data_IF_469998375785
#
_entry.id   IF_469998375785
#
_cell.length_a   1.000
_cell.length_b   1.000
_cell.length_c   1.000
_cell.angle_alpha   90.00
_cell.angle_beta   90.00
_cell.angle_gamma   90.00
#
_symmetry.space_group_name_H-M   'P 1'
#
loop_
_entity.id
_entity.type
_entity.pdbx_description
1 polymer ?
#
# COMPACT_ATOMS: atom_id res chain seq x y z
N UNK A 1 14.15 4.83 -9.75
CA UNK A 1 13.98 5.26 -8.51
C UNK A 1 14.84 4.07 -7.72
N UNK A 2 15.74 4.04 -7.04
CA UNK A 2 16.48 3.07 -6.80
C UNK A 2 15.95 2.56 -5.00
N UNK A 3 16.06 1.15 -4.99
CA UNK A 3 15.04 0.63 -4.43
C UNK A 3 15.59 1.06 -2.79
N UNK A 4 16.99 1.88 -2.36
CA UNK A 4 17.54 1.95 -0.96
C UNK A 4 16.59 2.71 -0.80
N UNK A 5 15.93 4.06 -0.95
CA UNK A 5 14.79 5.28 -0.64
C UNK A 5 13.43 4.61 -0.13
N UNK A 6 13.26 3.35 -1.04
CA UNK A 6 11.59 2.87 -0.61
C UNK A 6 11.34 2.20 0.66
N UNK A 7 12.53 2.00 1.46
CA UNK A 7 12.16 1.25 3.03
C UNK A 7 12.26 2.36 3.86
N UNK A 8 13.05 3.82 3.65
CA UNK A 8 12.87 4.59 3.89
C UNK A 8 11.97 5.44 3.59
N UNK A 9 11.18 5.25 2.83
CA UNK A 9 10.26 6.26 2.66
C UNK A 9 8.76 5.35 3.70
N UNK A 10 8.76 4.07 3.70
CA UNK A 10 7.99 3.17 3.71
C UNK A 10 7.73 3.40 5.26
N UNK A 11 9.15 3.16 6.16
CA UNK A 11 9.40 3.37 7.63
C UNK A 11 9.33 4.40 7.85
N UNK A 12 9.20 5.72 7.14
CA UNK A 12 9.21 7.25 7.53
C UNK A 12 7.72 7.43 7.66
N UNK A 13 6.92 7.26 6.83
CA UNK A 13 5.29 7.39 6.52
C UNK A 13 4.85 6.69 7.32
N UNK A 14 5.07 5.30 7.53
CA UNK A 14 4.44 4.06 8.88
C UNK A 14 4.75 5.00 10.08
N UNK A 15 5.97 5.34 10.26
CA UNK A 15 6.32 6.10 11.71
C UNK A 15 5.44 8.02 12.10
N UNK A 16 5.29 8.34 10.86
CA UNK A 16 4.49 9.60 10.75
C UNK A 16 3.07 9.06 10.64
N UNK A 17 2.30 8.07 10.44
CA UNK A 17 1.09 7.52 10.53
C UNK A 17 0.53 7.11 11.90
N UNK A 18 1.79 6.54 12.34
CA UNK A 18 1.31 6.39 14.31
C UNK A 18 1.53 7.33 14.77
N UNK A 19 2.31 8.39 14.66
CA UNK A 19 2.57 10.10 15.53
C UNK A 19 1.64 10.86 14.57
N UNK A 20 1.07 10.88 14.10
CA UNK A 20 0.22 11.91 13.30
C UNK A 20 -1.04 12.06 14.39
N UNK A 21 -1.57 10.89 14.94
CA UNK A 21 -2.78 11.32 15.72
C UNK A 21 -2.38 12.10 17.24
N UNK A 22 -1.32 11.68 17.81
CA UNK A 22 -0.14 12.07 19.07
C UNK A 22 0.30 13.62 18.74
N UNK A 23 0.89 13.65 18.04
CA UNK A 23 0.53 15.47 17.22
C UNK A 23 -0.58 16.42 17.17
N UNK A 24 -1.61 15.94 16.86
CA UNK A 24 -2.68 16.60 16.15
C UNK A 24 -2.80 16.84 15.12
N UNK A 25 -1.90 16.31 14.24
CA UNK A 25 -1.53 16.59 12.78
C UNK A 25 -3.13 16.22 11.65
N UNK A 26 -3.16 15.12 12.16
CA UNK A 26 -4.41 14.73 11.44
C UNK A 26 -5.31 13.65 12.32
N UNK A 27 -6.31 14.29 12.73
CA UNK A 27 -7.57 13.30 14.17
C UNK A 27 -8.61 13.54 13.83
N UNK A 28 -9.96 12.53 14.06
CA UNK A 28 -11.12 13.00 14.47
C UNK A 28 -11.50 12.87 15.98
N UNK A 29 -12.01 13.81 16.69
CA UNK A 29 -12.31 13.76 18.11
C UNK A 29 -14.01 13.67 18.27
N UNK A 30 -14.04 12.21 18.54
CA UNK A 30 -15.34 12.11 18.42
C UNK A 30 -16.05 13.06 19.99
N UNK A 31 -15.66 13.24 20.75
CA UNK A 31 -16.12 14.04 22.02
C UNK A 31 -16.11 15.87 21.10
N UNK A 32 -15.45 15.81 20.96
CA UNK A 32 -15.83 17.49 20.34
C UNK A 32 -16.41 17.59 18.54
N UNK A 33 -16.43 16.50 18.11
CA UNK A 33 -16.87 16.31 16.51
C UNK A 33 -16.55 16.99 15.47
N UNK A 34 -15.40 17.41 16.16
CA UNK A 34 -14.09 17.77 15.39
C UNK A 34 -13.02 17.59 14.64
N UNK A 35 -12.42 17.30 13.09
CA UNK A 35 -11.28 17.36 12.70
C UNK A 35 -10.49 18.32 12.89
N UNK A 36 -8.98 17.88 14.22
CA UNK A 36 -7.78 18.16 13.93
C UNK A 36 -6.69 18.18 12.79
N UNK A 37 -6.56 19.23 12.60
CA UNK A 37 -5.57 19.01 11.25
C UNK A 37 -3.96 20.36 11.15
N UNK A 38 -3.21 19.92 11.27
CA UNK A 38 -1.82 20.15 12.02
C UNK A 38 -1.35 20.90 12.92
N UNK A 39 -2.50 20.43 14.10
CA UNK A 39 -2.41 20.82 15.53
C UNK A 39 -3.46 22.01 15.53
N UNK A 40 -4.26 22.63 14.82
CA UNK A 40 -5.59 23.22 14.50
C UNK A 40 -6.80 22.20 14.67
N UNK A 41 -7.92 23.43 15.09
CA UNK A 41 -9.08 23.07 14.82
C UNK A 41 -9.34 23.22 13.87
N UNK A 42 -10.34 22.18 12.97
CA UNK A 42 -10.71 22.61 11.81
C UNK A 42 -12.32 23.15 11.87
N UNK A 43 -12.63 23.94 12.01
CA UNK A 43 -13.97 24.32 12.48
C UNK A 43 -14.51 24.51 10.65
N UNK A 44 -15.88 23.54 10.91
CA UNK A 44 -16.57 23.75 9.52
C UNK A 44 -17.71 25.31 9.75
N UNK A 45 -17.69 25.86 10.55
CA UNK A 45 -18.49 27.26 11.29
C UNK A 45 -20.01 26.14 11.72
N UNK A 46 -20.22 25.11 12.08
CA UNK A 46 -21.49 24.52 12.57
C UNK A 46 -21.72 25.10 14.06
N UNK A 47 -20.70 25.57 15.28
CA UNK A 47 -20.40 25.97 16.32
C UNK A 47 -21.48 27.26 15.84
N UNK A 48 -20.96 28.01 15.41
CA UNK A 48 -21.02 29.76 14.85
C UNK A 48 -22.26 29.28 14.78
N UNK A 49 -23.10 28.86 13.83
CA UNK A 49 -24.68 28.27 13.09
C UNK A 49 -25.76 28.23 14.26
N UNK A 50 -25.11 26.91 15.23
CA UNK A 50 -25.75 26.93 16.37
C UNK A 50 -26.32 27.82 17.63
N UNK A 51 -24.41 28.69 17.69
CA UNK A 51 -24.75 30.03 18.28
C UNK A 51 -25.23 31.24 18.11
N UNK A 52 -26.15 30.68 16.72
CA UNK A 52 -26.69 32.31 16.29
C UNK A 52 -26.04 33.04 15.62
N UNK A 53 -25.20 33.37 16.00
CA UNK A 53 -23.86 34.02 15.17
C UNK A 53 -23.32 34.31 13.75
N UNK A 54 -24.05 33.34 12.72
CA UNK A 54 -24.00 33.25 11.41
C UNK A 54 -25.66 33.11 11.16
N UNK A 55 -25.54 33.15 9.96
CA UNK A 55 -26.74 32.98 9.08
C UNK A 55 -26.73 31.87 8.05
N UNK A 56 -27.72 30.85 7.64
CA UNK A 56 -27.61 29.51 6.89
C UNK A 56 -27.09 29.27 5.74
N UNK A 57 -27.03 30.92 5.60
CA UNK A 57 -26.09 31.06 3.72
C UNK A 57 -24.93 30.87 4.22
N UNK A 58 -24.39 31.73 5.34
CA UNK A 58 -22.61 31.74 5.70
C UNK A 58 -22.08 30.57 6.24
N UNK A 59 -22.90 29.71 6.74
CA UNK A 59 -22.98 28.18 7.33
C UNK A 59 -22.71 27.04 6.44
N UNK A 60 -23.82 27.69 5.14
CA UNK A 60 -23.51 26.55 3.78
C UNK A 60 -22.53 27.10 2.69
N UNK A 61 -21.89 28.24 2.70
CA UNK A 61 -20.80 28.76 2.23
C UNK A 61 -19.25 28.13 2.84
N UNK A 62 -19.21 28.34 4.26
CA UNK A 62 -18.41 27.74 5.05
C UNK A 62 -18.36 26.48 4.59
N UNK A 63 -19.20 25.83 4.90
CA UNK A 63 -18.97 24.21 4.90
C UNK A 63 -18.72 23.42 3.92
N UNK A 64 -18.84 23.91 2.90
CA UNK A 64 -18.21 24.30 0.99
C UNK A 64 -17.41 24.56 0.62
N UNK A 65 -17.32 25.87 1.31
CA UNK A 65 -15.26 26.05 1.27
C UNK A 65 -14.36 25.43 2.31
N UNK A 66 -14.41 25.21 3.78
CA UNK A 66 -13.56 24.81 4.09
C UNK A 66 -13.66 23.29 4.49
N UNK A 67 -15.08 22.91 3.94
CA UNK A 67 -14.92 21.21 4.22
C UNK A 67 -14.99 21.04 2.30
N UNK A 68 -16.04 20.81 1.85
CA UNK A 68 -16.15 19.89 0.46
C UNK A 68 -14.97 20.34 -0.46
N UNK A 69 -14.30 21.65 -0.66
CA UNK A 69 -13.47 22.33 -1.67
C UNK A 69 -11.91 21.92 -1.29
N UNK A 70 -11.86 21.73 0.12
CA UNK A 70 -9.97 21.40 0.17
C UNK A 70 -9.96 19.51 -0.08
N UNK A 71 -11.43 19.12 0.36
CA UNK A 71 -11.59 17.74 0.56
C UNK A 71 -11.33 17.41 -1.02
N UNK A 72 -12.34 17.70 -2.01
CA UNK A 72 -12.28 17.75 -3.22
C UNK A 72 -10.69 17.98 -4.15
N UNK A 73 -10.18 18.94 -3.59
CA UNK A 73 -8.89 19.06 -4.32
C UNK A 73 -7.88 18.21 -4.02
N UNK A 74 -7.76 17.80 -2.66
CA UNK A 74 -6.75 17.03 -2.08
C UNK A 74 -7.01 15.40 -2.78
N UNK A 75 -8.09 15.00 -3.04
CA UNK A 75 -8.82 13.71 -3.65
C UNK A 75 -8.45 13.93 -5.22
N UNK A 76 -8.47 15.04 -5.92
CA UNK A 76 -8.26 15.36 -7.21
C UNK A 76 -6.51 15.32 -7.11
N UNK A 77 -5.67 15.91 -6.53
CA UNK A 77 -4.46 15.89 -6.92
C UNK A 77 -3.85 14.55 -6.30
N UNK A 78 -4.52 13.58 -5.20
CA UNK A 78 -4.03 12.53 -5.28
C UNK A 78 -4.10 11.53 -6.44
N UNK A 79 -5.46 11.61 -7.03
CA UNK A 79 -6.07 11.14 -7.97
C UNK A 79 -5.13 11.43 -9.33
N UNK A 80 -4.65 12.41 -9.44
CA UNK A 80 -3.36 13.32 -10.49
C UNK A 80 -2.38 12.43 -10.32
N UNK A 81 -1.81 12.22 -9.32
CA UNK A 81 -0.48 11.80 -8.62
C UNK A 81 -0.85 9.98 -9.42
N UNK A 82 -1.94 9.35 -8.79
CA UNK A 82 -2.34 7.98 -9.43
C UNK A 82 -2.59 8.34 -10.86
N UNK A 83 -3.23 9.03 -11.81
CA UNK A 83 -3.08 9.27 -12.80
C UNK A 83 -1.68 9.02 -13.63
N UNK A 84 -0.63 9.61 -13.48
CA UNK A 84 0.67 10.07 -13.75
C UNK A 84 1.39 8.50 -13.56
N UNK A 85 1.48 8.23 -12.13
CA UNK A 85 2.43 7.17 -11.73
C UNK A 85 1.72 6.23 -10.91
N UNK A 86 0.65 5.87 -11.14
CA UNK A 86 -0.11 4.22 -10.91
C UNK A 86 -0.35 4.09 -9.43
N UNK A 87 0.11 3.33 -8.79
CA UNK A 87 -0.11 3.13 -7.18
C UNK A 87 0.92 3.26 -6.47
N UNK A 88 1.80 3.89 -6.51
CA UNK A 88 2.90 4.43 -6.14
C UNK A 88 2.54 4.66 -4.54
N UNK A 89 1.64 5.33 -4.27
CA UNK A 89 1.47 5.22 -3.07
C UNK A 89 0.86 3.96 -2.28
N UNK A 90 0.62 3.09 -2.90
CA UNK A 90 0.44 1.22 -2.00
C UNK A 90 2.20 0.84 -1.95
N UNK A 91 2.82 0.83 -3.12
CA UNK A 91 3.82 0.30 -2.86
C UNK A 91 4.97 1.02 -1.97
N UNK A 92 4.95 2.60 -1.69
CA UNK A 92 5.95 3.44 -0.95
C UNK A 92 5.45 4.23 0.09
N UNK A 93 4.33 4.14 0.49
CA UNK A 93 3.66 4.96 1.09
C UNK A 93 2.60 4.70 2.22
N UNK A 94 2.06 3.49 1.73
CA UNK A 94 0.62 3.09 2.44
C UNK A 94 0.95 2.11 3.59
N UNK A 95 0.77 2.53 4.62
CA UNK A 95 1.44 1.72 6.13
C UNK A 95 0.99 0.26 6.44
N UNK A 96 -0.59 -0.04 5.46
CA UNK A 96 -0.58 -1.85 5.64
C UNK A 96 -0.05 -2.22 4.64
N UNK A 97 0.46 -1.64 3.63
CA UNK A 97 1.68 -2.27 2.45
C UNK A 97 2.97 -2.40 2.86
N UNK A 98 3.09 -1.52 3.64
CA UNK A 98 4.79 -1.73 4.70
C UNK A 98 4.05 -2.77 5.68
N UNK A 99 3.51 -3.19 6.58
CA UNK A 99 3.18 -4.16 7.12
C UNK A 99 3.44 -5.61 6.45
N UNK A 100 2.38 -5.58 5.21
CA UNK A 100 2.28 -6.44 4.53
C UNK A 100 3.46 -7.18 3.57
N UNK A 101 4.70 -5.99 3.05
CA UNK A 101 5.78 -6.61 3.03
C UNK A 101 6.54 -7.07 4.26
N UNK A 102 6.42 -6.93 5.55
CA UNK A 102 7.09 -7.40 6.15
C UNK A 102 6.83 -8.81 6.88
N UNK A 103 5.38 -8.93 6.78
CA UNK A 103 4.68 -10.13 6.67
C UNK A 103 4.82 -11.02 5.63
N UNK A 104 5.17 -10.80 4.55
CA UNK A 104 5.69 -11.39 3.39
C UNK A 104 6.48 -11.60 3.95
N UNK A 105 8.09 -11.23 3.90
CA UNK A 105 9.06 -11.64 4.36
C UNK A 105 9.22 -12.45 5.41
N UNK A 106 8.03 -12.47 6.53
CA UNK A 106 8.57 -13.80 7.41
C UNK A 106 7.52 -14.90 6.78
N UNK A 107 6.45 -15.03 6.21
CA UNK A 107 5.77 -15.79 5.49
C UNK A 107 6.48 -16.70 4.81
N UNK A 108 7.25 -16.08 3.52
CA UNK A 108 7.94 -16.64 2.65
C UNK A 108 9.02 -17.75 3.41
N UNK A 109 9.28 -16.97 4.61
CA UNK A 109 10.72 -17.55 5.35
C UNK A 109 10.14 -18.83 6.24
N UNK A 110 8.76 -19.00 6.14
CA UNK A 110 8.01 -20.28 7.04
C UNK A 110 7.80 -21.12 5.46
N UNK A 111 7.21 -20.60 4.83
CA UNK A 111 6.73 -21.63 3.82
C UNK A 111 6.55 -21.51 1.96
N UNK A 112 7.58 -20.65 1.98
CA UNK A 112 7.98 -20.34 0.61
C UNK A 112 7.23 -19.44 -0.59
N UNK A 113 5.50 -19.18 0.34
CA UNK A 113 4.64 -18.81 -0.58
C UNK A 113 4.53 -17.28 0.05
N UNK A 114 4.16 -16.43 -0.75
CA UNK A 114 3.69 -14.94 -0.61
C UNK A 114 2.34 -14.64 0.18
N UNK A 115 1.48 -16.08 -0.02
CA UNK A 115 0.10 -15.79 0.65
C UNK A 115 -0.23 -17.42 0.71
N UNK A 116 -0.82 -17.48 1.83
CA UNK A 116 -1.56 -19.20 2.15
C UNK A 116 -2.34 -19.49 1.44
N UNK A 117 -3.09 -19.13 0.31
CA UNK A 117 -3.69 -19.76 -0.83
C UNK A 117 -2.88 -19.88 -1.89
N UNK A 118 -1.44 -19.62 -1.95
CA UNK A 118 -0.97 -20.10 -3.33
C UNK A 118 -0.96 -21.20 -3.41
N UNK A 119 -1.25 -21.69 -4.68
CA UNK A 119 -0.81 -23.11 -5.40
C UNK A 119 0.31 -23.98 -5.31
N UNK A 120 0.88 -22.90 -6.37
CA UNK A 120 2.70 -23.25 -5.88
C UNK A 120 3.51 -22.29 -4.82
N UNK A 121 4.73 -23.32 -4.77
CA UNK A 121 5.41 -22.51 -3.77
C UNK A 121 6.40 -21.74 -4.92
N UNK A 122 6.99 -20.43 -4.25
CA UNK A 122 8.34 -19.62 -5.04
C UNK A 122 9.41 -20.16 -4.18
N UNK A 123 10.06 -21.49 -3.70
CA UNK A 123 11.29 -21.47 -2.96
C UNK A 123 12.60 -20.64 -3.46
N UNK A 124 13.20 -20.46 -1.92
CA UNK A 124 13.91 -19.48 -2.47
C UNK A 124 15.53 -20.28 -1.76
N UNK A 125 16.59 -20.25 -2.61
CA UNK A 125 17.85 -20.97 -2.77
C UNK A 125 19.00 -20.66 -1.65
N UNK A 126 18.71 -18.94 -1.68
CA UNK A 126 19.74 -18.60 -0.41
C UNK A 126 18.92 -18.68 0.93
N UNK A 127 17.31 -19.45 1.13
CA UNK A 127 17.17 -19.46 2.74
C UNK A 127 15.59 -20.13 2.18
N UNK A 128 15.96 -21.44 2.32
CA UNK A 128 14.62 -22.10 2.11
C UNK A 128 13.78 -22.01 3.55
N UNK A 129 12.45 -22.84 3.16
CA UNK A 129 11.54 -22.76 4.03
C UNK A 129 11.52 -23.33 5.35
N UNK A 130 11.35 -22.82 6.65
CA UNK A 130 11.56 -23.17 7.94
C UNK A 130 10.21 -23.10 8.55
N UNK A 131 9.88 -24.29 9.25
CA UNK A 131 8.52 -23.91 9.91
C UNK A 131 8.44 -23.36 10.97
N UNK A 132 9.48 -23.22 11.90
CA UNK A 132 9.81 -22.83 12.88
C UNK A 132 9.48 -20.84 12.77
N UNK A 133 9.34 -20.61 11.54
CA UNK A 133 8.93 -19.27 11.75
C UNK A 133 7.30 -18.69 11.54
N UNK A 134 6.83 -20.05 11.59
CA UNK A 134 5.03 -20.14 11.89
C UNK A 134 4.71 -18.91 13.50
N UNK A 135 5.10 -19.43 14.44
CA UNK A 135 4.64 -18.46 15.54
C UNK A 135 5.49 -17.31 15.17
N UNK A 136 6.26 -16.99 14.75
CA UNK A 136 6.91 -15.48 14.63
C UNK A 136 6.09 -15.21 13.69
N UNK A 137 5.39 -15.38 12.67
CA UNK A 137 4.68 -14.94 11.80
C UNK A 137 3.15 -14.67 12.21
N UNK A 138 2.42 -15.61 12.68
CA UNK A 138 1.01 -15.34 13.64
C UNK A 138 1.25 -14.11 15.13
N UNK A 139 2.45 -14.36 15.47
CA UNK A 139 2.94 -13.38 16.58
C UNK A 139 2.76 -12.08 16.05
N UNK A 140 3.57 -11.71 14.85
CA UNK A 140 3.93 -10.62 14.03
C UNK A 140 2.65 -10.14 13.22
N UNK A 141 1.39 -10.78 13.15
CA UNK A 141 0.59 -10.80 12.40
C UNK A 141 -0.53 -9.78 14.05
N UNK A 142 -0.44 -10.63 14.99
CA UNK A 142 -1.05 -10.19 15.63
C UNK A 142 -1.07 -9.04 16.49
N UNK A 143 0.45 -8.65 16.33
CA UNK A 143 1.20 -7.45 17.20
C UNK A 143 0.80 -6.40 16.10
N UNK A 144 1.03 -6.67 14.83
CA UNK A 144 0.82 -5.76 13.85
C UNK A 144 -0.89 -4.93 13.50
N UNK A 145 -1.78 -6.41 13.72
CA UNK A 145 -3.21 -5.97 14.27
C UNK A 145 -3.32 -5.44 15.47
N UNK A 146 -2.81 -5.65 16.43
CA UNK A 146 -3.07 -4.88 17.84
C UNK A 146 -2.64 -3.20 17.35
N UNK A 147 -1.80 -3.07 16.66
CA UNK A 147 -1.01 -2.14 16.80
C UNK A 147 -2.11 -1.15 15.96
N UNK A 148 -2.56 -1.92 14.64
CA UNK A 148 -3.46 -1.42 13.60
C UNK A 148 -4.46 -0.94 14.60
N UNK A 149 -5.50 -1.45 15.38
CA UNK A 149 -6.60 -1.53 16.15
C UNK A 149 -6.46 -0.22 16.62
N UNK A 150 -5.20 0.04 17.81
CA UNK A 150 -4.78 0.74 18.89
C UNK A 150 -4.69 2.39 18.21
N UNK A 151 -4.31 2.38 16.13
CA UNK A 151 -3.51 3.01 15.86
C UNK A 151 -5.18 4.13 15.44
N UNK A 152 -5.77 3.25 14.82
CA UNK A 152 -7.23 3.73 14.45
C UNK A 152 -7.92 4.35 15.48
N UNK A 153 -8.46 3.68 17.01
CA UNK A 153 -8.81 4.38 18.24
C UNK A 153 -8.16 5.48 17.96
N UNK A 154 -7.07 6.14 18.41
CA UNK A 154 -6.43 6.95 18.44
C UNK A 154 -6.36 7.90 17.57
N UNK A 155 -7.07 7.97 16.25
CA UNK A 155 -7.27 8.72 15.19
C UNK A 155 -8.53 8.93 15.64
N UNK A 156 -9.83 8.52 16.54
CA UNK A 156 -11.27 8.86 16.67
C UNK A 156 -11.02 9.42 18.45
N UNK A 157 -10.31 8.95 19.24
CA UNK A 157 -10.52 9.20 20.31
C UNK A 157 -9.01 10.31 20.83
N UNK A 158 -8.82 10.89 21.86
CA UNK A 158 -7.42 11.83 22.35
C UNK A 158 -6.68 10.34 22.98
N UNK A 159 -5.09 10.30 22.17
CA UNK A 159 -4.17 9.27 22.49
C UNK A 159 -3.80 9.24 23.56
N UNK A 160 -3.88 10.44 24.43
CA UNK A 160 -3.66 10.25 26.61
C UNK A 160 -4.38 9.31 27.16
N UNK A 161 -6.00 9.54 26.38
CA UNK A 161 -7.45 9.04 26.85
C UNK A 161 -6.88 7.05 26.14
N UNK A 162 -6.84 6.86 25.18
CA UNK A 162 -6.26 5.80 24.64
C UNK A 162 -5.11 4.87 25.39
N UNK A 163 -4.02 5.47 25.03
CA UNK A 163 -2.44 5.54 26.19
C UNK A 163 -2.58 5.12 27.89
N UNK A 164 -3.09 5.88 27.71
CA UNK A 164 -3.41 6.49 29.29
C UNK A 164 -3.91 4.68 29.67
N UNK A 165 -5.55 4.58 29.22
CA UNK A 165 -6.36 3.61 29.47
C UNK A 165 -5.77 2.46 29.45
N UNK A 166 -5.03 2.14 28.58
CA UNK A 166 -4.54 1.12 28.31
C UNK A 166 -3.33 0.31 29.38
N UNK A 167 -2.28 1.30 29.60
CA UNK A 167 -1.35 1.40 30.52
C UNK A 167 -1.73 1.40 31.77
N UNK A 168 -3.09 1.89 32.32
CA UNK A 168 -3.83 2.10 33.53
C UNK A 168 -5.42 0.70 33.74
N UNK A 169 -4.94 0.17 32.67
CA UNK A 169 -6.54 -0.70 32.68
C UNK A 169 -7.85 -0.63 32.41
N UNK A 170 -8.12 0.76 32.49
CA UNK A 170 -9.21 2.04 32.74
C UNK A 170 -10.26 2.31 31.80
N UNK A 171 -9.57 1.11 30.36
CA UNK A 171 -10.57 1.64 29.02
C UNK A 171 -12.12 1.22 29.33
N UNK A 172 -12.60 1.77 28.74
CA UNK A 172 -13.99 1.61 28.94
C UNK A 172 -14.23 0.24 28.38
N UNK A 173 -15.52 -0.05 28.97
CA UNK A 173 -16.40 -1.34 28.08
C UNK A 173 -16.25 -1.44 26.50
N UNK A 174 -16.66 -0.07 25.90
CA UNK A 174 -16.97 0.10 24.51
C UNK A 174 -15.70 0.01 23.72
N UNK A 175 -14.41 0.94 24.74
CA UNK A 175 -13.48 0.84 23.53
C UNK A 175 -12.53 -0.68 24.10
N UNK A 176 -12.19 -1.49 24.93
CA UNK A 176 -12.12 -2.21 25.09
C UNK A 176 -12.80 -3.31 24.60
N UNK A 177 -13.77 -3.42 24.17
CA UNK A 177 -14.82 -4.34 22.83
C UNK A 177 -14.40 -3.65 21.76
N UNK A 178 -14.37 -2.62 21.22
CA UNK A 178 -13.89 -1.96 19.99
C UNK A 178 -11.95 -3.07 19.22
N UNK A 179 -11.74 -2.60 20.30
CA UNK A 179 -9.83 -2.79 20.63
C UNK A 179 -9.61 -4.45 20.44
N UNK A 180 -10.30 -5.08 21.07
CA UNK A 180 -10.53 -6.89 21.20
C UNK A 180 -10.69 -7.16 19.16
N UNK A 181 -12.48 -6.42 19.43
CA UNK A 181 -12.74 -6.95 17.95
C UNK A 181 -11.95 -6.72 16.79
N UNK A 182 -11.43 -5.50 17.00
CA UNK A 182 -10.32 -5.09 15.67
C UNK A 182 -9.35 -5.30 15.35
N UNK A 183 -9.01 -5.82 16.75
CA UNK A 183 -7.72 -6.51 16.47
C UNK A 183 -7.47 -7.73 16.07
N UNK A 184 -8.56 -8.82 16.42
CA UNK A 184 -8.91 -9.90 16.16
C UNK A 184 -9.06 -10.14 14.55
N UNK A 185 -9.94 -8.78 13.87
CA UNK A 185 -10.47 -8.65 12.31
C UNK A 185 -9.05 -8.20 11.56
N UNK A 186 -7.87 -7.20 12.13
CA UNK A 186 -7.09 -6.87 11.41
C UNK A 186 -5.94 -8.22 11.69
N UNK A 187 -6.16 -8.55 12.62
CA UNK A 187 -5.02 -10.23 12.52
C UNK A 187 -5.71 -11.70 11.53
N UNK A 188 -6.81 -11.51 11.47
CA UNK A 188 -7.11 -12.26 10.39
C UNK A 188 -7.22 -11.65 9.20
N UNK A 189 -7.06 -10.32 8.39
CA UNK A 189 -6.72 -9.79 7.54
C UNK A 189 -5.32 -10.01 6.78
N UNK A 190 -4.44 -9.36 7.95
CA UNK A 190 -3.25 -10.06 8.07
C UNK A 190 -2.77 -11.38 7.52
N UNK A 191 -3.32 -12.32 8.11
CA UNK A 191 -2.87 -13.70 7.97
C UNK A 191 -3.52 -14.29 6.86
N UNK A 192 -4.48 -14.21 6.43
CA UNK A 192 -5.35 -14.52 5.54
C UNK A 192 -5.66 -13.60 4.21
N UNK A 193 -6.17 -12.53 4.46
CA UNK A 193 -6.92 -11.57 3.53
C UNK A 193 -5.67 -10.69 2.69
N UNK A 194 -4.50 -10.27 3.46
CA UNK A 194 -3.69 -9.57 3.22
C UNK A 194 -3.66 -8.70 1.76
N UNK A 195 -3.49 -9.77 0.91
CA UNK A 195 -2.76 -9.46 -1.16
C UNK A 195 -4.65 -9.71 -1.14
N UNK A 196 -5.28 -10.18 -1.06
CA UNK A 196 -6.61 -9.89 -1.37
C UNK A 196 -7.59 -8.61 -0.90
N UNK A 197 -6.94 -7.82 -0.11
CA UNK A 197 -7.16 -6.29 0.72
C UNK A 197 -6.58 -5.50 -0.45
N UNK A 198 -5.54 -6.10 -0.87
CA UNK A 198 -5.01 -5.00 -1.51
C UNK A 198 -5.06 -4.92 -2.43
N UNK A 199 -5.27 -5.70 -3.29
CA UNK A 199 -6.08 -6.17 -4.83
C UNK A 199 -7.53 -5.50 -5.26
N UNK A 200 -8.55 -5.73 -3.91
CA UNK A 200 -9.62 -5.80 -3.95
C UNK A 200 -10.62 -4.89 -2.88
N UNK A 201 -10.00 -4.87 -1.94
CA UNK A 201 -10.90 -4.16 -1.10
C UNK A 201 -10.21 -3.10 -0.04
N UNK A 202 -9.48 -2.50 -0.64
CA UNK A 202 -8.52 -1.21 -0.40
C UNK A 202 -9.22 0.13 -1.96
N UNK A 203 -10.34 0.83 -1.19
CA UNK A 203 -11.10 1.91 -2.01
C UNK A 203 -9.77 2.29 -2.49
N UNK A 204 -8.72 3.24 -1.57
CA UNK A 204 -7.68 3.93 -2.04
C UNK A 204 -7.20 2.88 -3.53
N UNK A 205 -6.55 1.59 -3.23
CA UNK A 205 -5.87 0.83 -4.58
C UNK A 205 -6.80 0.91 -5.78
N UNK A 206 -8.16 0.69 -4.97
CA UNK A 206 -9.13 0.65 -6.61
C UNK A 206 -9.02 1.41 -7.50
N UNK A 207 -9.23 2.62 -6.57
CA UNK A 207 -9.03 4.01 -7.42
C UNK A 207 -8.49 4.39 -8.25
N UNK A 208 -7.24 4.40 -7.62
CA UNK A 208 -5.73 4.62 -7.75
C UNK A 208 -5.48 3.44 -9.16
N UNK A 209 -5.97 2.35 -9.12
CA UNK A 209 -5.62 1.32 -10.36
C UNK A 209 -6.45 1.98 -11.24
N UNK A 210 -8.16 2.36 -11.66
CA UNK A 210 -8.90 2.30 -12.24
C UNK A 210 -8.56 3.60 -12.79
N UNK A 211 -8.07 4.72 -12.41
CA UNK A 211 -7.58 6.02 -12.80
C UNK A 211 -6.02 6.12 -13.77
N UNK A 212 -5.50 5.26 -13.20
CA UNK A 212 -3.74 4.77 -13.99
C UNK A 212 -4.65 4.04 -15.13
N UNK A 213 -5.30 2.85 -15.26
CA UNK A 213 -5.45 2.30 -17.02
C UNK A 213 -6.51 2.81 -17.71
N UNK A 214 -7.02 3.94 -17.18
CA UNK A 214 -7.46 5.13 -17.85
C UNK A 214 -6.57 6.10 -18.76
N UNK A 215 -5.07 6.04 -18.16
CA UNK A 215 -3.63 6.91 -19.10
C UNK A 215 -2.64 5.63 -19.54
N UNK A 216 -2.96 6.03 -20.99
CA UNK A 216 -1.95 4.86 -21.78
C UNK A 216 -0.48 5.28 -21.31
N UNK A 217 -0.13 6.75 -20.71
CA UNK A 217 1.24 6.74 -20.77
C UNK A 217 1.79 7.12 -19.42
N UNK A 218 0.63 7.03 -18.31
CA UNK A 218 0.89 6.24 -16.61
C UNK A 218 2.31 5.51 -16.69
N UNK A 219 2.94 5.18 -15.55
CA UNK A 219 4.00 4.85 -15.33
C UNK A 219 3.65 3.43 -15.35
N UNK A 220 4.62 2.60 -15.67
CA UNK A 220 4.48 1.09 -16.15
C UNK A 220 5.87 0.12 -15.44
N UNK A 221 5.80 -1.23 -15.93
CA UNK A 221 7.03 -1.41 -15.44
C UNK A 221 7.11 -2.62 -17.02
N UNK A 222 7.94 -1.64 -18.39
CA UNK A 222 8.27 -2.49 -19.33
C UNK A 222 9.26 -3.13 -19.86
N UNK A 223 8.94 -4.05 -20.76
CA UNK A 223 9.94 -5.02 -20.82
C UNK A 223 10.18 -5.18 -22.15
N UNK A 224 12.07 -4.95 -22.69
CA UNK A 224 11.69 -4.45 -23.60
C UNK A 224 12.54 -6.18 -24.22
N UNK A 225 11.41 -6.57 -25.14
CA UNK A 225 11.56 -7.56 -26.04
C UNK A 225 12.37 -7.78 -26.87
N UNK A 226 12.78 -6.72 -27.20
CA UNK A 226 14.37 -7.04 -28.03
C UNK A 226 15.77 -8.06 -27.56
N UNK A 227 15.20 -7.60 -25.77
CA UNK A 227 16.52 -8.14 -24.58
C UNK A 227 15.97 -9.39 -24.50
N UNK A 228 14.69 -10.04 -25.27
CA UNK A 228 13.67 -11.07 -24.81
C UNK A 228 15.32 -12.13 -24.49
N UNK A 229 16.04 -12.79 -25.76
CA UNK A 229 17.04 -13.56 -25.49
C UNK A 229 18.07 -13.41 -23.90
N UNK A 230 17.80 -12.25 -22.93
CA UNK A 230 18.73 -12.02 -21.91
C UNK A 230 17.80 -12.49 -21.01
N UNK A 231 16.66 -12.69 -21.18
CA UNK A 231 16.02 -13.52 -20.24
C UNK A 231 15.57 -14.50 -20.10
N UNK A 232 16.08 -15.69 -21.22
CA UNK A 232 16.35 -16.93 -21.02
C UNK A 232 17.01 -17.53 -19.80
N UNK A 233 16.83 -18.71 -19.19
CA UNK A 233 17.12 -18.81 -17.68
C UNK A 233 17.29 -17.95 -16.60
N UNK A 234 16.58 -16.86 -16.70
CA UNK A 234 16.67 -15.84 -15.65
C UNK A 234 17.37 -16.40 -14.26
N UNK A 235 17.96 -16.87 -13.77
CA UNK A 235 18.27 -16.98 -12.28
C UNK A 235 18.78 -15.95 -11.37
N UNK A 236 18.63 -15.98 -10.30
CA UNK A 236 18.87 -15.09 -9.28
C UNK A 236 19.84 -16.32 -7.86
N UNK A 237 20.43 -15.88 -7.56
CA UNK A 237 21.27 -16.70 -6.44
C UNK A 237 19.73 -16.92 -5.28
N UNK A 238 18.82 -15.91 -5.71
CA UNK A 238 17.70 -16.34 -4.49
C UNK A 238 16.59 -16.95 -5.27
N UNK A 239 16.64 -17.14 -6.50
CA UNK A 239 15.67 -18.01 -7.60
C UNK A 239 16.42 -18.74 -8.77
N UNK A 240 16.69 -19.96 -8.47
CA UNK A 240 17.69 -20.63 -9.23
C UNK A 240 17.01 -21.03 -10.59
N UNK A 241 15.31 -21.37 -10.41
CA UNK A 241 14.93 -21.98 -11.44
C UNK A 241 14.89 -21.08 -12.28
N UNK A 242 15.17 -19.76 -12.21
CA UNK A 242 14.86 -19.12 -13.50
C UNK A 242 13.64 -18.14 -13.32
N UNK A 243 12.66 -17.22 -14.06
CA UNK A 243 11.93 -16.49 -13.67
C UNK A 243 11.83 -15.54 -12.51
N UNK A 244 12.87 -14.93 -12.35
CA UNK A 244 13.20 -13.99 -11.11
C UNK A 244 12.03 -13.08 -10.91
N UNK A 245 11.62 -12.26 -12.04
CA UNK A 245 11.38 -11.01 -12.09
C UNK A 245 9.39 -11.81 -11.44
N UNK A 246 8.63 -12.84 -11.76
CA UNK A 246 7.73 -13.47 -11.92
C UNK A 246 7.31 -13.65 -10.37
N UNK A 247 8.89 -14.82 -9.88
CA UNK A 247 8.79 -15.42 -8.61
C UNK A 247 9.11 -14.39 -7.72
N UNK A 248 9.25 -12.63 -7.75
CA UNK A 248 9.63 -11.94 -6.60
C UNK A 248 8.70 -11.03 -6.95
N UNK A 249 7.37 -11.46 -7.54
CA UNK A 249 6.40 -9.91 -7.91
C UNK A 249 5.56 -10.95 -6.14
N UNK A 250 5.03 -9.89 -5.45
CA UNK A 250 4.85 -10.71 -4.31
C UNK A 250 2.78 -10.75 -4.47
N UNK A 251 2.85 -9.52 -5.75
CA UNK A 251 1.39 -10.06 -6.07
C UNK A 251 0.88 -10.91 -7.31
N UNK A 252 2.20 -11.79 -7.33
CA UNK A 252 1.94 -12.71 -8.21
C UNK A 252 1.47 -12.37 -9.87
N UNK A 253 2.15 -11.14 -10.40
CA UNK A 253 2.05 -10.72 -11.36
C UNK A 253 2.50 -11.07 -12.30
N UNK A 254 2.99 -11.24 -13.47
CA UNK A 254 3.81 -11.07 -14.48
C UNK A 254 4.32 -9.42 -15.30
N UNK A 255 5.47 -9.44 -15.24
CA UNK A 255 5.74 -8.07 -15.23
C UNK A 255 6.84 -8.05 -16.66
N UNK A 256 6.29 -9.25 -17.44
CA UNK A 256 6.55 -9.15 -18.58
C UNK A 256 5.50 -9.31 -19.95
N UNK A 257 3.96 -9.07 -18.90
CA UNK A 257 2.72 -8.84 -19.56
C UNK A 257 2.67 -7.62 -19.76
N UNK A 258 1.32 -7.09 -20.28
CA UNK A 258 0.79 -6.38 -20.55
C UNK A 258 0.07 -5.56 -19.35
N UNK A 259 0.26 -4.21 -19.55
CA UNK A 259 -0.13 -2.75 -18.77
C UNK A 259 -1.22 -3.17 -17.98
N UNK A 260 -2.52 -4.10 -18.78
CA UNK A 260 -3.80 -4.26 -18.97
C UNK A 260 -3.64 -5.49 -17.76
N UNK A 261 -3.23 -6.29 -17.97
CA UNK A 261 -3.13 -7.60 -16.86
C UNK A 261 -2.20 -7.29 -15.45
N UNK A 262 -2.14 -6.25 -15.21
CA UNK A 262 -0.96 -6.15 -14.48
C UNK A 262 -1.72 -4.24 -13.42
N UNK A 263 -3.48 -5.10 -13.65
CA UNK A 263 -4.48 -4.05 -12.59
C UNK A 263 -3.98 -3.64 -11.11
N UNK A 264 -3.38 -5.14 -10.71
CA UNK A 264 -3.22 -4.96 -9.29
C UNK A 264 -1.94 -4.60 -8.80
N UNK A 265 -0.74 -4.18 -9.74
CA UNK A 265 0.69 -4.04 -9.47
C UNK A 265 0.78 -2.79 -8.17
N UNK A 266 0.57 -2.98 -7.53
CA UNK A 266 1.54 -1.73 -6.28
C UNK A 266 2.39 -1.39 -6.37
N UNK A 267 2.78 -1.18 -7.98
CA UNK A 267 4.07 -0.50 -8.29
C UNK A 267 5.35 -0.72 -7.01
N UNK A 268 5.62 -1.73 -6.13
CA UNK A 268 6.51 -1.57 -5.43
C UNK A 268 8.18 -1.75 -6.08
N UNK A 269 8.44 -2.44 -7.02
CA UNK A 269 9.08 -2.60 -8.23
C UNK A 269 10.22 -3.60 -7.26
N UNK A 270 9.41 -4.24 -6.77
CA UNK A 270 10.65 -5.92 -6.33
C UNK A 270 10.92 -6.41 -7.78
N UNK A 271 10.17 -7.23 -8.88
CA UNK A 271 10.30 -7.65 -9.91
C UNK A 271 11.54 -7.06 -10.77
N UNK A 272 11.75 -5.65 -10.48
CA UNK A 272 12.91 -4.90 -11.14
C UNK A 272 14.02 -4.97 -10.89
N UNK A 273 14.11 -5.13 -9.23
CA UNK A 273 14.82 -5.63 -8.50
C UNK A 273 15.93 -6.85 -8.65
N UNK A 274 14.97 -7.83 -8.63
CA UNK A 274 14.87 -9.30 -9.43
C UNK A 274 15.51 -9.67 -10.86
N UNK A 275 14.97 -8.00 -11.64
CA UNK A 275 15.74 -9.04 -13.24
C UNK A 275 16.58 -8.16 -13.12
N UNK A 276 17.35 -6.82 -12.84
CA UNK A 276 18.86 -6.02 -12.24
C UNK A 276 19.61 -6.69 -11.90
N UNK A 277 19.24 -8.09 -10.67
CA UNK A 277 19.76 -8.68 -9.45
C UNK A 277 20.53 -9.71 -10.32
N UNK A 278 19.89 -10.21 -11.71
CA UNK A 278 19.44 -11.59 -12.22
C UNK A 278 20.94 -11.00 -13.63
N UNK A 279 20.58 -9.86 -14.01
CA UNK A 279 21.33 -9.32 -15.35
C UNK A 279 22.48 -8.44 -14.90
N UNK A 280 22.69 -8.22 -13.89
CA UNK A 280 24.10 -7.66 -13.29
C UNK A 280 25.48 -9.32 -13.53
N UNK A 281 24.79 -10.03 -12.56
CA UNK A 281 25.53 -11.07 -12.09
C UNK A 281 25.89 -11.66 -13.61
N UNK A 282 25.25 -11.08 -14.99
CA UNK A 282 25.81 -11.66 -15.96
C UNK A 282 26.44 -10.39 -16.67
N UNK A 283 26.94 -9.30 -16.13
CA UNK A 283 27.61 -8.34 -16.68
C UNK A 283 26.60 -7.78 -17.86
N UNK A 284 25.00 -7.91 -17.82
CA UNK A 284 24.44 -7.03 -18.78
C UNK A 284 23.36 -5.89 -17.88
N UNK A 285 22.53 -5.22 -18.87
CA UNK A 285 22.04 -4.24 -18.87
C UNK A 285 20.77 -5.01 -18.20
N UNK A 286 19.77 -4.15 -17.57
CA UNK A 286 18.32 -4.72 -17.35
C UNK A 286 17.20 -4.77 -17.94
N UNK A 287 16.53 -6.22 -18.08
CA UNK A 287 15.45 -6.05 -19.41
C UNK A 287 13.93 -5.76 -19.02
N UNK A 288 13.59 -5.34 -17.48
CA UNK A 288 12.81 -4.66 -16.92
C UNK A 288 12.95 -3.44 -16.46
N UNK A 289 12.25 -2.14 -17.10
CA UNK A 289 12.69 -0.84 -16.85
C UNK A 289 11.27 -0.04 -16.24
N UNK A 290 11.37 1.13 -15.63
CA UNK A 290 10.74 1.93 -15.38
C UNK A 290 9.97 2.89 -16.80
N UNK A 291 8.76 2.70 -17.19
CA UNK A 291 8.79 3.47 -18.56
C UNK A 291 7.23 4.15 -17.96
N UNK A 292 7.33 5.80 -18.95
CA UNK A 292 6.39 6.66 -18.64
C UNK A 292 5.98 7.45 -20.07
N UNK A 293 5.21 8.29 -19.98
CA UNK A 293 5.04 8.85 -20.97
C UNK A 293 4.75 8.14 -22.76
N UNK A 294 5.32 8.60 -23.87
CA UNK A 294 5.53 7.92 -24.59
C UNK A 294 6.09 6.80 -25.35
N UNK A 295 7.20 6.31 -24.26
CA UNK A 295 7.71 4.79 -23.80
C UNK A 295 6.25 4.31 -23.51
N UNK A 296 5.61 4.30 -22.56
CA UNK A 296 4.77 3.68 -22.15
C UNK A 296 3.38 3.34 -22.85
N UNK A 297 3.23 4.13 -23.69
CA UNK A 297 2.48 3.88 -24.91
C UNK A 297 2.88 3.41 -25.93
N UNK A 298 3.91 3.15 -26.22
CA UNK A 298 4.97 2.16 -27.50
C UNK A 298 4.31 0.58 -27.01
N UNK A 299 4.86 0.35 -25.50
CA UNK A 299 4.49 -1.16 -25.17
C UNK A 299 3.16 -1.39 -25.19
N UNK A 300 2.32 -0.51 -24.99
CA UNK A 300 1.06 -0.62 -24.93
C UNK A 300 -0.18 -0.88 -26.58
N UNK A 301 0.76 -0.32 -26.99
CA UNK A 301 0.06 -0.23 -28.08
C UNK A 301 0.78 -1.39 -29.40
N UNK A 302 2.26 -1.15 -29.05
CA UNK A 302 2.81 -2.29 -29.88
C UNK A 302 1.99 -3.77 -29.05
N UNK A 303 1.59 -3.95 -28.33
CA UNK A 303 1.11 -5.23 -27.50
C UNK A 303 -0.52 -5.37 -28.31
N UNK A 304 -1.14 -4.24 -28.87
CA UNK A 304 -2.59 -4.20 -29.26
C UNK A 304 -2.56 -4.44 -30.44
N UNK A 305 -1.67 -4.33 -31.20
CA UNK A 305 -1.61 -4.73 -32.91
C UNK A 305 -1.05 -6.45 -32.77
N UNK A 306 -0.20 -6.41 -32.01
CA UNK A 306 0.04 -7.82 -31.96
C UNK A 306 -1.07 -8.75 -31.16
N UNK A 307 -1.89 -8.85 -30.71
CA UNK A 307 -3.16 -8.99 -30.00
C UNK A 307 -4.34 -9.03 -30.72
N UNK A 308 -4.43 -8.50 -31.65
CA UNK A 308 -5.21 -8.23 -33.01
C UNK A 308 -4.82 -8.85 -33.66
N UNK A 309 -3.84 -9.41 -34.30
CA UNK A 309 -2.89 -10.06 -35.20
C UNK A 309 -3.13 -11.50 -35.01
N UNK A 310 -3.43 -11.94 -33.71
CA UNK A 310 -3.49 -13.57 -33.66
C UNK A 310 -5.07 -13.94 -32.86
#
# INVERSE_FOLDING_TARGET
>A
MPPRHRRLFQLAFFALFLIAPALDWLRFDLHEAQLWFLGQRWTLGIDDFRAGRIDATQAALGILLKGFLPGLLAVAAFLAVAWRWGRVYCGWLCPHFSIVELLNATLHRACAKWSLWDRSATPRDDRPADARWWPVFFLLSALCGALWAITLLSYLLPPAEVWGGLVHGTLTPNQARFLAIATAVFTAEFVLARHLFCRFGCAVGLFQSLVWMANPKGLVVAFDRAKARDCQGCATQRFGQGAACDRGCPMRLHPRDIKRRMFSCVQCGQCLQACDESQSARGRAPVLEWRIGADAVRETLRQRREDRGA
#
